data_IF_056824376045
#
_entry.id   IF_056824376045
#
_cell.length_a   1.000
_cell.length_b   1.000
_cell.length_c   1.000
_cell.angle_alpha   90.00
_cell.angle_beta   90.00
_cell.angle_gamma   90.00
#
_symmetry.space_group_name_H-M   'P 1'
#
loop_
_entity.id
_entity.type
_entity.pdbx_description
1 polymer ?
#
# COMPACT_ATOMS: atom_id res chain seq x y z
N UNK A 1 6.64 -29.69 -49.98
CA UNK A 1 6.40 -30.76 -48.56
C UNK A 1 5.35 -29.90 -47.26
N UNK A 2 4.63 -30.51 -47.00
CA UNK A 2 4.07 -30.24 -45.84
C UNK A 2 3.03 -28.39 -45.65
N UNK A 3 2.19 -28.39 -45.40
CA UNK A 3 0.70 -27.23 -45.08
C UNK A 3 0.79 -27.11 -43.40
N UNK A 4 0.51 -26.23 -43.27
CA UNK A 4 -0.79 -25.38 -42.77
C UNK A 4 -0.50 -23.90 -42.40
N UNK A 5 -1.85 -22.92 -42.53
CA UNK A 5 -3.46 -23.40 -41.96
C UNK A 5 -4.06 -22.72 -40.77
N UNK A 6 -5.17 -21.19 -40.66
CA UNK A 6 -6.08 -21.52 -41.86
C UNK A 6 -6.74 -19.77 -41.50
N UNK A 7 -7.59 -18.97 -41.66
CA UNK A 7 -8.42 -19.25 -43.12
C UNK A 7 -8.45 -18.22 -43.99
N UNK A 8 -9.88 -17.96 -44.47
CA UNK A 8 -9.98 -16.59 -45.48
C UNK A 8 -10.99 -16.86 -46.01
N UNK A 9 -11.62 -15.46 -47.05
CA UNK A 9 -13.31 -15.83 -48.01
C UNK A 9 -14.41 -15.05 -47.15
N UNK A 10 -14.84 -14.02 -48.01
CA UNK A 10 -14.72 -13.79 -49.32
C UNK A 10 -15.99 -12.57 -49.92
N UNK A 11 -15.79 -12.55 -51.02
CA UNK A 11 -16.80 -11.53 -51.94
C UNK A 11 -17.96 -12.47 -52.21
N UNK A 12 -18.97 -11.53 -52.46
CA UNK A 12 -19.78 -11.66 -53.65
C UNK A 12 -21.15 -10.70 -54.06
N UNK A 13 -21.39 -11.02 -55.27
CA UNK A 13 -22.10 -9.42 -55.52
C UNK A 13 -23.93 -10.26 -55.70
N UNK A 14 -25.01 -9.67 -55.21
CA UNK A 14 -25.96 -10.03 -56.29
C UNK A 14 -26.89 -8.80 -56.49
N UNK A 15 -27.59 -8.72 -57.76
CA UNK A 15 -28.49 -7.37 -57.92
C UNK A 15 -30.20 -7.54 -58.02
N UNK A 16 -30.31 -6.77 -58.60
CA UNK A 16 -31.93 -6.15 -58.94
C UNK A 16 -32.72 -6.32 -58.21
N UNK A 17 -34.33 -5.28 -58.58
CA UNK A 17 -35.16 -5.03 -58.18
C UNK A 17 -36.52 -5.87 -58.27
N UNK A 18 -37.89 -5.22 -57.52
CA UNK A 18 -38.96 -5.72 -58.05
C UNK A 18 -39.73 -4.99 -56.73
N UNK A 19 -41.24 -4.26 -57.26
CA UNK A 19 -42.11 -3.35 -55.75
C UNK A 19 -42.70 -4.66 -55.30
N UNK A 20 -43.23 -4.62 -54.30
CA UNK A 20 -44.03 -5.15 -53.48
C UNK A 20 -45.26 -4.05 -52.44
N UNK A 21 -46.01 -3.48 -52.50
CA UNK A 21 -47.02 -3.04 -51.81
C UNK A 21 -48.26 -4.03 -50.56
N UNK A 22 -48.38 -3.36 -49.92
CA UNK A 22 -49.19 -3.21 -48.55
C UNK A 22 -48.78 -3.74 -47.60
N UNK A 23 -49.09 -3.38 -46.82
CA UNK A 23 -49.33 -2.84 -45.58
C UNK A 23 -49.20 -3.59 -44.14
N UNK A 24 -49.40 -2.94 -43.15
CA UNK A 24 -49.91 -2.99 -41.71
C UNK A 24 -48.72 -4.04 -40.59
N UNK A 25 -47.68 -3.77 -39.67
CA UNK A 25 -46.76 -4.22 -38.65
C UNK A 25 -45.93 -3.40 -38.07
N UNK A 26 -46.26 -2.32 -37.32
CA UNK A 26 -45.96 -1.75 -36.49
C UNK A 26 -44.39 -1.64 -36.10
N UNK A 27 -44.35 0.04 -35.58
CA UNK A 27 -43.01 0.51 -34.58
C UNK A 27 -41.81 1.26 -35.80
N UNK A 28 -42.12 1.88 -37.12
CA UNK A 28 -41.35 3.39 -36.81
C UNK A 28 -42.05 4.64 -35.51
N UNK A 29 -41.10 4.23 -34.56
CA UNK A 29 -40.57 5.00 -33.89
C UNK A 29 -39.27 5.96 -34.14
N UNK A 30 -39.94 7.15 -34.14
CA UNK A 30 -39.35 8.03 -35.11
C UNK A 30 -37.56 8.43 -34.70
N UNK A 31 -37.16 8.47 -36.01
CA UNK A 31 -35.16 9.13 -35.79
C UNK A 31 -35.61 10.34 -35.12
N UNK A 32 -35.18 10.43 -33.76
CA UNK A 32 -35.38 11.71 -33.36
C UNK A 32 -34.26 12.62 -33.89
N UNK A 33 -34.59 13.96 -33.98
CA UNK A 33 -34.13 15.08 -34.83
C UNK A 33 -32.45 15.47 -34.26
N UNK A 34 -31.84 14.89 -34.19
CA UNK A 34 -30.37 14.66 -33.31
C UNK A 34 -30.08 15.99 -33.42
N UNK A 35 -30.16 16.92 -32.17
CA UNK A 35 -30.07 18.26 -32.35
C UNK A 35 -28.98 19.13 -33.30
N UNK A 36 -29.04 19.72 -33.82
CA UNK A 36 -27.62 20.27 -34.82
C UNK A 36 -27.21 21.23 -34.26
N UNK A 37 -26.96 21.89 -32.89
CA UNK A 37 -26.18 22.49 -32.32
C UNK A 37 -25.00 21.66 -31.78
N UNK A 38 -25.47 20.46 -31.17
CA UNK A 38 -24.81 19.03 -30.38
C UNK A 38 -23.83 18.67 -31.49
N UNK A 39 -24.34 18.35 -32.93
CA UNK A 39 -23.33 17.76 -33.77
C UNK A 39 -22.55 18.65 -34.04
N UNK A 40 -22.76 20.02 -34.46
CA UNK A 40 -21.82 21.01 -34.40
C UNK A 40 -20.33 21.04 -33.13
N UNK A 41 -21.01 21.19 -31.85
CA UNK A 41 -20.02 21.05 -30.81
C UNK A 41 -19.57 19.60 -30.85
N UNK A 42 -19.39 18.46 -31.02
CA UNK A 42 -19.12 17.39 -31.41
C UNK A 42 -18.45 17.03 -32.48
N UNK A 43 -18.39 17.90 -33.85
CA UNK A 43 -17.38 17.95 -35.12
C UNK A 43 -16.28 19.25 -34.79
N UNK A 44 -16.75 20.39 -33.98
CA UNK A 44 -15.40 21.07 -33.51
C UNK A 44 -14.79 20.53 -32.63
N UNK A 45 -15.05 19.42 -31.65
CA UNK A 45 -14.42 18.61 -30.53
C UNK A 45 -13.77 17.55 -31.06
N UNK A 46 -14.05 17.21 -32.18
CA UNK A 46 -13.25 16.29 -33.40
C UNK A 46 -12.05 16.20 -33.80
N UNK A 47 -12.64 17.92 -34.21
CA UNK A 47 -11.35 18.86 -34.83
C UNK A 47 -10.29 19.09 -34.45
N UNK A 48 -10.14 19.50 -33.32
CA UNK A 48 -9.08 19.82 -32.22
C UNK A 48 -8.36 18.48 -31.31
N UNK A 49 -9.23 17.59 -31.22
CA UNK A 49 -9.26 16.37 -30.41
C UNK A 49 -7.33 16.10 -30.78
N UNK A 50 -7.20 15.84 -31.80
CA UNK A 50 -5.75 15.70 -32.37
C UNK A 50 -4.51 16.23 -31.66
N UNK A 51 -4.65 17.50 -31.35
CA UNK A 51 -4.09 18.82 -30.31
C UNK A 51 -3.77 18.53 -28.65
N UNK A 52 -4.46 17.52 -28.43
CA UNK A 52 -4.54 17.02 -27.25
C UNK A 52 -3.47 15.91 -27.29
N UNK A 53 -3.95 15.00 -27.83
CA UNK A 53 -2.53 13.86 -27.91
C UNK A 53 -1.07 14.10 -28.07
N UNK A 54 -0.86 15.46 -29.09
CA UNK A 54 0.38 16.14 -29.11
C UNK A 54 1.08 16.94 -27.81
N UNK A 55 -0.10 17.80 -27.59
CA UNK A 55 0.48 18.56 -26.40
C UNK A 55 0.20 18.11 -25.49
N UNK A 56 -0.26 17.43 -25.08
CA UNK A 56 -0.63 17.73 -23.52
C UNK A 56 -2.04 18.45 -22.71
N UNK A 57 -2.53 17.85 -21.94
CA UNK A 57 -3.98 18.66 -21.30
C UNK A 57 -3.93 19.91 -21.04
N UNK A 58 -2.46 20.39 -20.28
CA UNK A 58 -2.08 21.96 -20.18
C UNK A 58 -2.31 23.00 -21.30
N UNK A 59 -1.03 22.55 -21.87
CA UNK A 59 -0.47 23.25 -23.62
C UNK A 59 -2.05 22.85 -23.73
N UNK A 60 -3.05 21.89 -24.39
CA UNK A 60 -4.30 21.57 -25.34
C UNK A 60 -5.05 23.05 -25.00
N UNK A 61 -5.11 23.13 -23.24
CA UNK A 61 -5.98 23.72 -23.10
C UNK A 61 -5.46 25.57 -22.98
N UNK A 62 -4.27 25.50 -22.98
CA UNK A 62 -3.77 26.84 -22.89
C UNK A 62 -3.98 27.38 -24.81
N UNK A 63 -3.71 26.75 -25.63
CA UNK A 63 -3.84 26.89 -26.70
C UNK A 63 -5.54 26.98 -27.42
N UNK A 64 -6.56 26.19 -26.77
CA UNK A 64 -7.33 26.46 -27.22
C UNK A 64 -8.66 27.13 -26.49
N UNK A 65 -7.86 28.17 -25.00
CA UNK A 65 -8.74 29.03 -24.69
C UNK A 65 -9.70 29.41 -24.68
N UNK A 66 -9.37 30.07 -26.19
CA UNK A 66 -10.49 30.66 -26.48
C UNK A 66 -11.80 30.02 -27.18
N UNK A 67 -11.75 28.86 -27.60
CA UNK A 67 -12.56 27.94 -27.83
C UNK A 67 -14.49 28.05 -26.98
N UNK A 68 -14.73 28.31 -27.99
CA UNK A 68 -16.27 28.50 -26.82
C UNK A 68 -17.06 27.12 -26.85
N UNK A 69 -16.35 26.12 -27.51
CA UNK A 69 -16.62 24.62 -26.65
C UNK A 69 -15.56 23.87 -26.01
N UNK A 70 -14.36 24.82 -26.01
CA UNK A 70 -13.32 23.63 -25.28
C UNK A 70 -14.05 23.11 -23.97
N UNK A 71 -14.81 23.62 -22.91
CA UNK A 71 -15.77 22.99 -22.01
C UNK A 71 -16.33 21.84 -22.38
N UNK A 72 -17.34 21.81 -23.07
CA UNK A 72 -17.81 20.42 -23.83
C UNK A 72 -16.81 19.43 -24.16
N UNK A 73 -15.50 19.92 -25.30
CA UNK A 73 -15.02 18.99 -25.64
C UNK A 73 -14.52 18.23 -24.90
N UNK A 74 -13.44 18.77 -23.48
CA UNK A 74 -12.86 18.19 -22.10
C UNK A 74 -14.07 17.34 -21.11
N UNK A 75 -15.94 17.61 -21.62
CA UNK A 75 -16.02 16.25 -21.59
C UNK A 75 -16.45 15.44 -21.70
N UNK A 76 -16.79 15.54 -23.00
CA UNK A 76 -16.47 14.44 -24.13
C UNK A 76 -15.50 13.52 -24.21
N UNK A 77 -14.18 14.30 -24.24
CA UNK A 77 -13.33 13.14 -24.37
C UNK A 77 -12.89 12.46 -23.08
N UNK A 78 -13.18 12.76 -21.67
CA UNK A 78 -13.53 11.70 -20.69
C UNK A 78 -15.04 10.52 -20.68
N UNK A 79 -15.56 10.76 -22.09
CA UNK A 79 -16.64 10.04 -22.33
C UNK A 79 -16.09 8.48 -23.20
N UNK A 80 -16.46 7.76 -22.46
CA UNK A 80 -16.48 5.96 -23.10
C UNK A 80 -16.66 6.11 -24.61
N UNK A 81 -18.03 6.65 -24.45
CA UNK A 81 -18.19 6.87 -26.28
C UNK A 81 -17.13 7.73 -27.37
N UNK A 82 -16.40 8.58 -26.61
CA UNK A 82 -15.81 9.52 -27.28
C UNK A 82 -14.46 8.55 -28.63
N UNK A 83 -13.95 7.66 -28.60
CA UNK A 83 -13.26 6.81 -28.88
C UNK A 83 -14.06 5.44 -29.50
N UNK A 84 -15.58 5.24 -29.67
CA UNK A 84 -15.92 4.27 -30.30
C UNK A 84 -16.21 4.21 -31.58
N UNK A 85 -16.87 3.28 -32.39
CA UNK A 85 -16.90 3.07 -33.39
C UNK A 85 -18.59 2.94 -33.59
N UNK A 86 -19.58 2.66 -32.88
CA UNK A 86 -20.89 2.17 -32.33
C UNK A 86 -21.77 3.38 -33.48
N UNK A 87 -22.50 2.28 -33.88
CA UNK A 87 -23.54 3.41 -35.04
C UNK A 87 -24.55 4.21 -33.95
N UNK A 88 -24.51 4.59 -32.54
CA UNK A 88 -25.28 4.92 -31.58
C UNK A 88 -24.13 6.15 -31.59
N UNK A 89 -23.43 6.35 -31.85
CA UNK A 89 -22.00 7.02 -31.00
C UNK A 89 -22.01 8.61 -30.90
N UNK A 90 -23.06 8.90 -31.86
CA UNK A 90 -23.34 10.56 -32.16
C UNK A 90 -24.49 10.91 -31.05
N UNK A 91 -25.47 9.97 -30.97
CA UNK A 91 -26.52 10.34 -30.00
C UNK A 91 -26.07 9.79 -28.56
N UNK A 92 -25.25 9.12 -28.44
CA UNK A 92 -24.62 8.86 -26.86
C UNK A 92 -23.80 9.94 -26.53
N UNK A 93 -22.91 10.57 -27.34
CA UNK A 93 -22.23 11.92 -27.45
C UNK A 93 -23.35 13.37 -26.96
N UNK A 94 -23.91 13.21 -27.90
CA UNK A 94 -25.24 14.38 -27.44
C UNK A 94 -25.83 14.34 -26.04
N UNK A 95 -26.37 13.01 -25.62
CA UNK A 95 -26.74 12.85 -24.41
C UNK A 95 -25.55 12.98 -23.19
N UNK A 96 -24.43 12.67 -23.61
CA UNK A 96 -24.07 13.04 -22.74
C UNK A 96 -23.19 14.52 -22.54
N UNK A 97 -23.65 15.58 -23.39
CA UNK A 97 -23.50 17.54 -23.36
C UNK A 97 -24.97 17.70 -22.29
N UNK A 98 -26.00 16.72 -22.39
CA UNK A 98 -27.73 17.31 -21.88
C UNK A 98 -26.80 16.83 -20.45
N UNK A 99 -26.45 15.61 -19.99
CA UNK A 99 -26.25 15.17 -18.78
C UNK A 99 -25.47 16.55 -17.49
N UNK A 100 -26.19 16.60 -16.58
CA UNK A 100 -25.99 17.53 -15.44
C UNK A 100 -24.35 16.98 -15.06
N UNK A 101 -23.58 18.56 -14.53
CA UNK A 101 -22.84 18.16 -14.74
C UNK A 101 -22.20 17.68 -12.82
N UNK A 102 -22.89 16.45 -12.80
CA UNK A 102 -21.55 15.64 -12.11
C UNK A 102 -19.98 15.66 -11.66
N UNK A 103 -19.81 16.60 -11.06
CA UNK A 103 -18.46 17.29 -10.97
C UNK A 103 -17.62 16.53 -11.05
N UNK A 104 -16.90 15.28 -11.00
CA UNK A 104 -16.35 14.20 -10.79
C UNK A 104 -15.07 15.07 -11.30
N UNK A 105 -14.17 15.90 -10.45
CA UNK A 105 -13.50 17.04 -9.96
C UNK A 105 -12.28 16.31 -11.17
N UNK A 106 -11.51 16.96 -12.06
CA UNK A 106 -10.59 16.28 -12.77
C UNK A 106 -9.56 16.92 -12.34
N UNK A 107 -8.98 15.84 -11.42
CA UNK A 107 -7.85 16.15 -10.31
C UNK A 107 -6.86 16.12 -11.24
N UNK A 108 -6.21 17.28 -12.24
CA UNK A 108 -4.50 17.71 -12.28
C UNK A 108 -3.79 17.81 -11.68
N UNK A 109 -2.77 16.98 -11.49
CA UNK A 109 -1.56 16.30 -10.41
C UNK A 109 -0.35 16.37 -11.05
N UNK A 110 0.17 17.59 -12.25
CA UNK A 110 0.85 18.00 -12.43
C UNK A 110 1.56 19.60 -12.18
N UNK A 111 3.04 19.43 -11.20
CA UNK A 111 3.32 20.65 -10.77
C UNK A 111 4.58 20.12 -10.65
N UNK A 112 6.21 20.34 -11.23
CA UNK A 112 7.11 20.58 -10.40
C UNK A 112 7.60 21.42 -9.72
N UNK A 113 7.88 21.94 -8.55
CA UNK A 113 7.83 22.98 -7.61
C UNK A 113 8.30 22.83 -6.29
N UNK A 114 9.74 23.80 -6.52
CA UNK A 114 10.63 23.84 -5.28
C UNK A 114 9.82 23.45 -4.03
N UNK A 115 8.70 23.22 -3.54
CA UNK A 115 8.19 23.52 -2.30
C UNK A 115 7.08 22.37 -2.33
N UNK A 116 5.61 22.20 -1.96
CA UNK A 116 4.52 21.55 -1.68
C UNK A 116 3.99 22.05 -3.07
N UNK A 117 3.52 20.92 -3.87
CA UNK A 117 2.66 20.83 -5.43
C UNK A 117 1.45 21.63 -4.92
N UNK A 118 0.93 22.37 -5.83
CA UNK A 118 -0.32 23.18 -5.35
C UNK A 118 -1.63 21.78 -5.06
N UNK A 119 -1.67 21.13 -6.03
CA UNK A 119 -2.89 20.07 -6.30
C UNK A 119 -2.59 19.04 -4.99
N UNK A 120 -1.62 19.31 -4.61
CA UNK A 120 -1.69 19.03 -2.42
C UNK A 120 -2.60 19.52 -1.88
N UNK A 121 -2.30 21.30 -1.94
CA UNK A 121 -2.78 21.99 -1.29
C UNK A 121 -4.56 22.13 -1.88
N UNK A 122 -4.56 21.77 -2.87
CA UNK A 122 -6.31 21.89 -3.34
C UNK A 122 -7.04 20.43 -2.88
N UNK A 123 -6.29 19.50 -3.03
CA UNK A 123 -6.73 18.14 -2.61
C UNK A 123 -6.98 18.33 -0.78
N UNK A 124 -6.16 18.81 0.22
CA UNK A 124 -6.13 19.19 1.24
C UNK A 124 -7.61 19.70 1.92
N UNK A 125 -7.26 21.27 0.60
CA UNK A 125 -8.44 21.80 0.74
C UNK A 125 -9.73 21.73 0.71
N UNK A 126 -10.21 20.08 -0.31
CA UNK A 126 -11.56 19.80 -0.47
C UNK A 126 -11.54 18.40 0.84
N UNK A 127 -10.55 18.41 1.62
CA UNK A 127 -10.14 16.99 2.37
C UNK A 127 -10.80 17.73 3.57
N UNK A 128 -10.34 18.55 4.21
CA UNK A 128 -10.79 19.89 5.69
C UNK A 128 -11.94 19.81 5.22
N UNK A 129 -12.38 20.42 4.56
CA UNK A 129 -14.25 20.99 3.93
C UNK A 129 -15.13 19.98 3.61
N UNK A 130 -14.87 18.65 3.90
CA UNK A 130 -15.30 16.92 4.19
C UNK A 130 -15.89 17.01 2.57
N UNK A 131 -15.68 17.93 1.33
CA UNK A 131 -16.09 17.45 0.28
C UNK A 131 -14.67 16.26 -0.51
N UNK A 132 -13.74 15.32 0.19
CA UNK A 132 -12.93 13.90 -0.12
C UNK A 132 -12.73 13.40 1.58
N UNK A 133 -12.55 12.16 0.82
CA UNK A 133 -12.16 10.98 1.90
C UNK A 133 -10.80 11.19 2.27
N UNK A 134 -9.95 10.57 3.35
CA UNK A 134 -9.12 10.32 4.03
C UNK A 134 -7.63 10.10 2.93
N UNK A 135 -8.92 8.94 2.00
CA UNK A 135 -7.41 8.44 1.16
C UNK A 135 -7.11 9.34 0.05
N UNK A 136 -7.67 10.57 -0.31
CA UNK A 136 -7.36 11.24 -1.21
C UNK A 136 -6.14 12.29 -0.45
N UNK A 137 -6.44 12.63 0.98
CA UNK A 137 -5.27 13.71 1.41
C UNK A 137 -3.99 12.50 1.96
N UNK A 138 -4.45 11.29 1.96
CA UNK A 138 -3.06 10.32 2.27
C UNK A 138 -2.16 10.54 0.52
N UNK A 139 -2.85 10.29 -0.21
CA UNK A 139 -2.31 10.36 -1.65
C UNK A 139 -1.17 11.60 -2.00
N UNK A 140 -1.64 12.22 -1.66
CA UNK A 140 -1.34 13.81 -1.24
C UNK A 140 0.55 13.87 -0.36
N UNK A 141 0.05 13.06 0.83
CA UNK A 141 0.90 13.10 1.70
C UNK A 141 2.05 11.73 1.34
N UNK A 142 1.53 10.79 0.70
CA UNK A 142 2.38 9.45 -0.18
C UNK A 142 3.20 10.68 -0.95
N UNK A 143 2.29 11.10 -2.34
CA UNK A 143 4.08 12.50 -2.93
C UNK A 143 4.45 13.45 -1.87
N UNK A 144 4.56 13.59 -1.16
CA UNK A 144 5.96 14.44 -0.28
C UNK A 144 6.60 13.47 0.59
N UNK A 145 6.27 12.36 1.06
CA UNK A 145 6.96 11.51 1.58
C UNK A 145 7.86 10.49 0.56
N UNK A 146 7.88 10.11 -0.81
CA UNK A 146 8.38 9.93 -2.41
C UNK A 146 9.26 10.93 -2.77
N UNK A 147 8.43 12.17 -2.45
CA UNK A 147 9.42 13.28 -3.11
C UNK A 147 9.99 13.80 -2.32
N UNK A 148 10.51 13.30 -0.72
CA UNK A 148 11.23 13.47 0.04
C UNK A 148 11.29 15.10 0.36
N UNK A 149 10.08 15.81 0.26
CA UNK A 149 9.75 16.65 0.75
C UNK A 149 9.40 16.80 2.54
N UNK A 150 9.11 15.33 2.47
CA UNK A 150 8.84 15.02 3.99
C UNK A 150 10.14 14.01 4.26
N UNK A 151 10.92 14.58 5.08
CA UNK A 151 12.31 13.71 5.10
C UNK A 151 12.16 12.35 6.20
N UNK A 152 11.22 11.39 5.78
CA UNK A 152 10.88 10.43 7.07
C UNK A 152 12.24 9.74 7.48
N UNK A 153 12.84 9.20 6.69
CA UNK A 153 14.33 8.98 7.09
C UNK A 153 14.85 9.70 8.35
N UNK A 154 15.20 10.84 8.27
CA UNK A 154 15.41 11.83 8.98
C UNK A 154 14.68 11.50 10.28
N UNK A 155 13.22 12.13 10.38
CA UNK A 155 12.37 12.14 11.16
C UNK A 155 12.01 11.00 12.07
N UNK A 156 12.57 9.34 11.38
CA UNK A 156 12.39 8.14 11.79
C UNK A 156 13.79 7.76 12.18
N UNK A 157 14.87 8.86 11.99
CA UNK A 157 16.38 8.60 12.27
C UNK A 157 16.61 8.93 13.64
N UNK A 158 16.04 9.31 14.29
CA UNK A 158 16.22 8.47 15.87
C UNK A 158 16.10 7.71 15.72
N UNK A 159 17.89 6.64 16.15
CA UNK A 159 18.32 5.42 16.13
C UNK A 159 17.33 4.89 17.35
N UNK A 160 16.62 3.30 17.32
CA UNK A 160 15.71 3.23 17.91
C UNK A 160 16.96 2.95 18.93
N UNK A 161 16.50 3.70 20.24
CA UNK A 161 17.76 3.60 21.54
C UNK A 161 16.59 2.57 22.37
N UNK A 162 16.63 1.66 22.15
CA UNK A 162 16.31 0.13 22.45
C UNK A 162 17.37 0.22 23.66
N UNK A 163 17.23 0.72 25.13
CA UNK A 163 17.75 0.46 26.56
C UNK A 163 17.16 -0.17 27.39
N UNK A 164 17.26 -1.22 27.72
CA UNK A 164 16.56 -2.35 28.74
C UNK A 164 15.48 -2.34 28.31
N UNK A 165 15.36 -2.87 27.31
CA UNK A 165 13.75 -3.07 26.76
C UNK A 165 14.04 -3.83 25.47
N UNK A 166 12.68 -4.87 25.06
CA UNK A 166 12.50 -5.55 23.79
C UNK A 166 12.67 -4.30 22.63
N UNK A 167 12.79 -3.99 21.09
CA UNK A 167 12.68 -3.77 20.35
C UNK A 167 11.99 -3.72 19.45
N UNK A 168 10.63 -3.96 20.09
CA UNK A 168 9.46 -4.60 18.91
C UNK A 168 8.65 -3.50 19.23
N UNK A 169 8.44 -3.16 18.31
CA UNK A 169 7.17 -1.59 18.20
C UNK A 169 5.66 -2.13 17.50
N UNK A 170 4.54 -1.45 17.96
CA UNK A 170 3.04 -2.11 17.10
C UNK A 170 3.66 -1.87 15.59
N UNK A 171 2.60 -3.12 15.24
CA UNK A 171 2.60 -3.58 13.70
C UNK A 171 3.97 -4.03 13.43
N UNK A 172 5.10 -4.50 14.23
CA UNK A 172 6.30 -4.67 14.17
C UNK A 172 5.73 -6.64 13.90
N UNK A 173 6.76 -7.49 12.97
CA UNK A 173 6.06 -9.12 12.69
C UNK A 173 7.16 -9.51 11.88
N UNK A 174 7.05 -10.89 13.00
CA UNK A 174 8.20 -11.86 12.43
C UNK A 174 7.99 -13.27 12.45
N UNK A 175 7.69 -13.25 11.09
CA UNK A 175 7.87 -14.84 10.25
C UNK A 175 8.63 -15.79 10.36
N UNK A 176 8.68 -17.01 11.33
CA UNK A 176 9.53 -17.95 11.63
C UNK A 176 9.25 -19.28 10.52
N UNK A 177 10.11 -20.32 10.04
CA UNK A 177 9.96 -21.08 9.80
C UNK A 177 10.55 -22.41 10.74
N UNK A 178 9.35 -23.42 11.56
CA UNK A 178 9.72 -23.99 12.22
C UNK A 178 10.13 -25.35 11.91
N UNK A 179 11.18 -25.86 12.21
CA UNK A 179 11.06 -27.56 11.72
C UNK A 179 11.68 -28.64 12.84
N UNK A 180 11.21 -29.39 13.25
CA UNK A 180 11.35 -30.74 14.24
C UNK A 180 12.00 -32.02 13.24
N UNK A 181 12.70 -32.58 13.61
CA UNK A 181 13.00 -34.24 12.94
C UNK A 181 11.77 -35.19 13.32
N UNK A 182 11.54 -35.72 11.88
CA UNK A 182 10.19 -36.54 11.30
C UNK A 182 9.04 -35.17 11.67
N UNK A 183 9.29 -34.35 11.68
CA UNK A 183 7.80 -33.63 11.67
C UNK A 183 7.70 -32.72 10.76
N UNK A 184 6.55 -32.58 10.22
CA UNK A 184 5.81 -31.26 9.10
C UNK A 184 6.79 -29.98 9.84
N UNK A 185 7.14 -29.18 8.88
CA UNK A 185 7.93 -27.62 8.96
C UNK A 185 6.50 -26.89 9.24
N UNK A 186 6.35 -26.31 10.11
CA UNK A 186 5.15 -24.93 10.91
C UNK A 186 5.78 -23.22 10.42
N UNK A 187 5.43 -22.94 9.53
CA UNK A 187 5.63 -21.52 9.41
C UNK A 187 3.93 -21.02 10.53
N UNK A 188 5.11 -19.67 11.47
CA UNK A 188 4.48 -19.10 12.63
C UNK A 188 4.55 -17.72 12.17
N UNK A 189 3.76 -16.89 11.61
CA UNK A 189 3.93 -15.46 11.92
C UNK A 189 3.25 -14.30 13.41
N UNK A 190 4.29 -13.96 14.07
CA UNK A 190 4.10 -13.38 14.92
C UNK A 190 3.73 -11.47 14.77
N UNK A 191 3.15 -11.00 15.08
CA UNK A 191 2.70 -9.83 14.91
C UNK A 191 2.17 -8.44 16.28
N UNK A 192 3.18 -7.85 16.58
CA UNK A 192 2.41 -6.84 17.70
C UNK A 192 1.61 -6.46 17.55
N UNK A 193 0.24 -6.02 18.69
CA UNK A 193 -0.94 -5.33 18.32
C UNK A 193 -1.11 -3.83 19.43
N UNK A 194 0.28 -4.50 20.51
CA UNK A 194 -0.13 -3.41 21.29
C UNK A 194 1.60 -3.21 22.44
N UNK A 195 1.35 -1.99 22.69
CA UNK A 195 2.58 -1.71 23.40
C UNK A 195 2.17 -0.94 24.84
N UNK A 196 2.19 -2.18 26.31
CA UNK A 196 1.97 -1.60 26.99
C UNK A 196 2.81 -2.64 28.31
N UNK A 197 2.12 -2.69 29.72
CA UNK A 197 2.92 -2.99 30.52
C UNK A 197 3.73 -4.52 30.03
N UNK A 198 2.95 -4.94 29.24
CA UNK A 198 2.61 -6.19 28.18
C UNK A 198 2.92 -5.99 26.87
N UNK A 199 3.49 -7.12 25.87
CA UNK A 199 3.36 -6.84 24.45
C UNK A 199 2.23 -7.49 24.71
N UNK A 200 1.14 -7.70 23.69
CA UNK A 200 0.23 -8.43 22.97
C UNK A 200 0.54 -8.72 21.58
N UNK A 201 0.79 -9.98 21.47
CA UNK A 201 0.88 -10.84 20.19
C UNK A 201 -0.01 -11.68 19.74
N UNK A 202 -0.61 -11.28 18.19
CA UNK A 202 -1.13 -12.33 17.39
C UNK A 202 -0.40 -12.90 16.64
N UNK A 203 -0.65 -14.11 16.73
CA UNK A 203 0.48 -15.62 16.05
C UNK A 203 -0.40 -15.89 15.19
N UNK A 204 -0.38 -15.96 14.13
CA UNK A 204 -0.67 -16.92 12.74
C UNK A 204 -0.09 -18.31 12.59
N UNK A 205 -0.34 -19.08 13.04
CA UNK A 205 0.39 -20.51 12.77
C UNK A 205 0.01 -20.96 10.73
N UNK A 206 0.72 -21.10 10.68
CA UNK A 206 0.45 -22.34 8.91
C UNK A 206 1.07 -23.30 8.87
N UNK A 207 0.30 -24.78 8.95
CA UNK A 207 0.84 -25.78 8.51
C UNK A 207 0.38 -26.26 7.31
N UNK A 208 0.70 -27.32 6.45
CA UNK A 208 -0.36 -27.52 5.44
C UNK A 208 -1.36 -28.63 5.09
N UNK A 209 -2.36 -28.43 6.72
CA UNK A 209 -3.06 -28.85 6.86
C UNK A 209 -4.13 -28.07 7.49
N UNK A 210 -3.54 -27.09 8.09
CA UNK A 210 -4.41 -25.72 9.17
C UNK A 210 -3.66 -24.80 9.28
N UNK A 211 -4.55 -24.02 9.09
CA UNK A 211 -4.50 -22.56 9.64
C UNK A 211 -5.23 -22.08 10.79
N UNK A 212 -4.05 -21.34 11.86
CA UNK A 212 -4.75 -21.24 13.31
C UNK A 212 -4.30 -19.61 13.51
N UNK A 213 -4.77 -19.19 14.47
CA UNK A 213 -4.61 -17.64 14.99
C UNK A 213 -4.54 -17.80 16.47
N UNK A 214 -3.96 -17.12 17.21
CA UNK A 214 -3.53 -17.61 18.53
C UNK A 214 -3.42 -15.74 18.88
N UNK A 215 -3.69 -15.40 20.74
CA UNK A 215 -3.81 -14.26 20.84
C UNK A 215 -2.66 -14.90 22.20
N UNK A 216 -1.47 -13.98 22.19
CA UNK A 216 -0.58 -14.21 23.78
C UNK A 216 -0.11 -12.80 24.21
N UNK A 217 0.12 -12.75 25.59
CA UNK A 217 0.94 -11.31 26.04
C UNK A 217 2.36 -12.08 26.42
N UNK A 218 3.22 -11.24 26.17
CA UNK A 218 4.61 -11.12 26.34
C UNK A 218 4.95 -10.09 27.66
N UNK A 219 5.78 -10.78 28.67
CA UNK A 219 6.31 -9.67 29.40
C UNK A 219 7.21 -8.76 29.20
N UNK A 220 7.92 -7.87 29.95
CA UNK A 220 9.12 -7.12 29.91
C UNK A 220 10.54 -8.09 29.42
N UNK A 221 10.31 -9.07 29.96
CA UNK A 221 11.51 -10.10 29.96
C UNK A 221 11.37 -10.97 28.53
N UNK A 222 10.23 -10.77 27.90
CA UNK A 222 9.79 -11.69 26.66
C UNK A 222 9.36 -12.85 26.86
N UNK A 223 8.49 -13.08 27.99
CA UNK A 223 8.49 -14.61 28.53
C UNK A 223 6.70 -14.56 28.91
N UNK A 224 6.55 -15.46 27.73
CA UNK A 224 4.90 -15.62 27.46
C UNK A 224 4.30 -16.15 28.95
N UNK A 225 3.29 -15.10 29.45
CA UNK A 225 2.74 -15.05 30.93
C UNK A 225 2.20 -17.11 31.13
N UNK A 226 2.44 -17.40 32.18
CA UNK A 226 2.36 -18.80 32.26
C UNK A 226 1.00 -19.23 32.33
N UNK A 227 -0.28 -19.07 32.45
CA UNK A 227 -1.58 -18.99 32.52
C UNK A 227 -2.06 -19.15 31.02
N UNK A 228 -0.66 -18.89 29.94
CA UNK A 228 -1.53 -18.72 28.26
C UNK A 228 -0.58 -20.80 28.16
N UNK A 229 -1.58 -21.60 28.43
CA UNK A 229 -0.91 -22.84 27.34
C UNK A 229 -0.71 -22.94 26.37
N UNK A 230 -0.88 -21.74 25.49
CA UNK A 230 -0.97 -21.52 23.79
C UNK A 230 0.71 -21.70 23.16
N UNK A 231 0.83 -22.42 22.19
CA UNK A 231 1.66 -22.59 21.23
C UNK A 231 3.07 -22.68 21.58
N UNK A 232 3.94 -22.87 20.92
CA UNK A 232 5.33 -23.47 21.20
C UNK A 232 6.37 -22.69 21.82
N UNK A 233 7.06 -23.42 23.05
CA UNK A 233 7.62 -22.51 23.88
C UNK A 233 8.79 -21.68 23.30
N UNK A 234 9.32 -21.62 21.96
CA UNK A 234 9.90 -20.79 21.92
C UNK A 234 10.46 -19.22 22.22
N UNK A 235 11.22 -18.46 22.97
CA UNK A 235 11.69 -17.13 23.19
C UNK A 235 11.92 -16.64 21.10
N UNK A 236 11.48 -15.53 21.21
CA UNK A 236 11.54 -15.23 19.59
C UNK A 236 12.16 -13.05 19.75
N UNK A 237 12.34 -12.98 21.16
CA UNK A 237 12.74 -11.37 21.31
C UNK A 237 13.51 -11.31 22.57
N UNK A 238 14.31 -10.52 22.67
CA UNK A 238 15.04 -10.28 23.86
C UNK A 238 14.91 -9.23 24.46
N UNK A 239 15.71 -8.42 25.83
CA UNK A 239 15.45 -6.99 26.07
C UNK A 239 17.35 -6.86 25.39
N UNK A 240 17.67 -5.74 24.88
CA UNK A 240 18.80 -5.33 24.17
C UNK A 240 19.08 -3.65 25.36
N UNK A 241 20.54 -3.19 25.29
CA UNK A 241 21.40 -3.72 24.53
C UNK A 241 22.09 -5.57 25.36
N UNK A 242 22.69 -5.95 24.81
CA UNK A 242 23.19 -7.22 25.82
C UNK A 242 24.76 -7.08 25.32
N UNK A 243 25.51 -7.75 26.04
CA UNK A 243 27.18 -7.70 26.09
C UNK A 243 27.46 -9.43 25.73
N UNK A 244 28.83 -9.77 26.25
CA UNK A 244 29.27 -10.99 26.15
C UNK A 244 29.64 -11.34 27.45
N UNK A 245 28.78 -12.50 27.97
CA UNK A 245 28.68 -12.70 29.31
C UNK A 245 27.21 -12.51 29.96
N UNK A 246 26.37 -11.74 29.24
CA UNK A 246 25.09 -11.24 29.68
C UNK A 246 24.24 -12.85 29.65
N UNK A 247 23.54 -13.10 30.78
CA UNK A 247 22.11 -13.91 30.86
C UNK A 247 21.25 -13.50 30.29
N UNK A 248 20.96 -14.46 29.71
CA UNK A 248 19.23 -14.22 29.01
C UNK A 248 18.47 -15.55 29.20
N UNK A 249 17.07 -14.82 29.39
CA UNK A 249 16.04 -15.85 30.13
C UNK A 249 15.62 -16.40 28.93
N UNK A 250 15.14 -17.70 28.28
CA UNK A 250 14.43 -18.26 27.50
C UNK A 250 13.71 -19.20 28.28
N UNK A 251 13.89 -20.81 27.38
CA UNK A 251 13.30 -21.99 27.66
C UNK A 251 13.83 -22.29 28.64
N UNK A 252 15.67 -22.00 28.76
CA UNK A 252 16.63 -22.05 29.46
C UNK A 252 17.10 -20.89 29.83
N UNK A 253 17.82 -20.66 31.09
CA UNK A 253 18.91 -20.18 31.06
C UNK A 253 20.29 -19.85 30.26
N UNK A 254 20.47 -19.14 29.25
CA UNK A 254 21.63 -18.92 28.06
C UNK A 254 22.45 -17.93 28.68
N UNK A 255 23.69 -17.83 28.80
CA UNK A 255 24.85 -17.38 28.23
C UNK A 255 25.36 -16.73 27.00
N UNK A 256 25.50 -15.60 26.70
CA UNK A 256 26.00 -14.63 25.58
C UNK A 256 27.59 -15.07 25.62
N UNK A 257 27.67 -15.82 24.30
CA UNK A 257 29.07 -16.12 24.59
C UNK A 257 30.16 -15.56 23.65
N UNK A 258 29.27 -14.90 22.58
CA UNK A 258 30.44 -14.48 20.97
C UNK A 258 29.47 -13.27 20.33
N UNK A 259 30.26 -12.18 19.80
CA UNK A 259 29.39 -11.42 18.42
C UNK A 259 30.39 -12.61 17.13
N UNK A 260 29.35 -11.90 16.62
CA UNK A 260 28.93 -12.85 14.92
C UNK A 260 28.45 -11.51 14.26
N UNK A 261 28.77 -11.47 12.43
CA UNK A 261 27.91 -11.20 11.58
C UNK A 261 26.92 -12.15 11.17
N UNK A 262 25.56 -12.07 11.13
CA UNK A 262 24.70 -13.26 10.74
C UNK A 262 23.78 -12.92 9.16
N UNK A 263 23.61 -13.71 8.22
CA UNK A 263 23.47 -12.97 6.83
C UNK A 263 22.03 -13.45 7.32
N UNK A 264 21.07 -12.50 6.99
CA UNK A 264 19.75 -12.64 6.77
C UNK A 264 19.54 -11.64 5.18
N UNK A 265 18.78 -12.88 4.46
CA UNK A 265 18.80 -12.46 3.05
C UNK A 265 20.16 -12.13 2.15
N UNK A 266 19.47 -10.52 1.99
CA UNK A 266 20.81 -10.00 1.18
C UNK A 266 21.76 -9.33 2.19
N UNK A 267 21.51 -8.91 3.51
CA UNK A 267 21.79 -8.35 4.32
C UNK A 267 22.39 -8.24 5.45
N UNK A 268 23.36 -8.40 6.42
CA UNK A 268 24.17 -8.89 7.32
C UNK A 268 24.07 -8.25 8.70
N UNK A 269 24.01 -8.71 9.60
CA UNK A 269 24.15 -8.26 10.66
C UNK A 269 24.24 -8.66 11.98
N UNK A 270 24.99 -7.92 12.95
CA UNK A 270 25.92 -8.00 13.88
C UNK A 270 24.62 -8.33 15.11
N UNK A 271 25.44 -9.62 15.66
CA UNK A 271 24.22 -10.77 16.42
C UNK A 271 25.30 -11.56 17.22
N UNK A 272 24.41 -11.86 18.63
CA UNK A 272 25.24 -12.58 19.47
C UNK A 272 24.80 -14.22 18.85
N UNK A 273 25.72 -15.09 19.98
CA UNK A 273 25.32 -16.09 20.07
C UNK A 273 25.26 -16.78 21.93
N UNK A 274 23.95 -16.78 22.03
CA UNK A 274 23.74 -17.27 23.15
C UNK A 274 23.61 -18.67 23.63
N UNK A 275 24.11 -19.60 24.53
CA UNK A 275 23.64 -20.89 24.61
C UNK A 275 23.88 -21.28 26.10
N UNK A 276 23.15 -22.71 26.17
CA UNK A 276 23.13 -23.07 27.46
C UNK A 276 24.14 -23.71 27.58
N UNK A 277 23.97 -24.17 29.77
CA UNK A 277 25.78 -24.86 29.93
C UNK A 277 25.84 -26.22 28.90
N UNK A 278 24.95 -27.23 28.28
CA UNK A 278 25.44 -27.94 27.63
C UNK A 278 25.43 -27.93 25.90
N UNK A 279 25.28 -26.80 25.81
CA UNK A 279 25.34 -26.34 24.41
C UNK A 279 24.26 -27.29 23.43
N UNK A 280 23.44 -27.54 23.80
CA UNK A 280 22.35 -28.09 23.42
C UNK A 280 21.71 -27.19 22.96
N UNK A 281 21.03 -26.35 23.61
CA UNK A 281 20.27 -25.07 23.27
C UNK A 281 20.96 -24.15 22.86
N UNK A 282 20.78 -22.90 21.81
CA UNK A 282 21.93 -22.43 21.61
C UNK A 282 20.51 -21.29 20.70
N UNK A 283 20.46 -19.81 20.53
CA UNK A 283 19.93 -18.38 20.44
C UNK A 283 20.80 -17.87 19.36
N UNK A 284 20.71 -17.46 18.13
CA UNK A 284 21.30 -16.51 17.29
C UNK A 284 20.62 -14.79 17.97
N UNK A 285 20.65 -13.94 18.29
CA UNK A 285 20.01 -12.63 19.02
C UNK A 285 20.58 -11.70 18.22
N UNK A 286 19.67 -10.91 17.41
CA UNK A 286 20.29 -9.40 16.57
C UNK A 286 20.63 -8.67 17.58
N UNK A 287 21.80 -8.11 17.63
CA UNK A 287 22.21 -7.21 18.51
C UNK A 287 21.51 -5.35 18.57
N UNK A 288 20.74 -5.39 17.70
CA UNK A 288 20.27 -4.22 17.80
C UNK A 288 18.72 -4.06 18.06
N UNK A 289 18.38 -5.33 17.74
CA UNK A 289 16.44 -5.17 17.95
C UNK A 289 16.52 -6.49 19.22
N UNK A 290 17.21 -7.47 19.52
CA UNK A 290 17.05 -8.33 20.12
C UNK A 290 16.13 -9.53 19.57
N UNK A 291 15.72 -8.78 18.44
CA UNK A 291 14.97 -10.27 17.50
C UNK A 291 16.15 -11.93 17.78
N UNK A 292 15.32 -12.97 17.81
CA UNK A 292 15.72 -14.38 17.56
C UNK A 292 16.02 -14.65 16.22
N UNK A 293 17.13 -14.08 15.52
CA UNK A 293 17.43 -14.78 14.27
C UNK A 293 17.53 -16.58 13.86
N UNK A 294 18.05 -17.01 14.59
CA UNK A 294 18.29 -18.48 14.69
C UNK A 294 17.68 -18.71 16.03
N UNK A 295 17.00 -20.14 16.41
CA UNK A 295 17.75 -20.92 17.43
C UNK A 295 17.59 -22.57 17.26
N UNK A 296 17.63 -23.14 17.85
CA UNK A 296 18.12 -24.72 17.99
C UNK A 296 18.10 -25.67 19.10
N UNK A 297 17.57 -26.48 19.63
CA UNK A 297 17.69 -27.32 20.69
C UNK A 297 17.64 -28.71 19.98
N UNK A 298 18.65 -29.60 20.87
CA UNK A 298 19.26 -30.67 20.37
C UNK A 298 18.41 -32.19 21.66
N UNK A 299 17.95 -32.88 21.20
CA UNK A 299 17.43 -33.71 22.61
C UNK A 299 18.47 -35.03 21.33
N UNK A 300 19.63 -35.07 22.22
CA UNK A 300 20.64 -36.50 21.69
C UNK A 300 19.68 -37.81 22.45
N UNK A 301 18.96 -37.74 23.30
CA UNK A 301 18.62 -39.42 23.78
C UNK A 301 17.62 -39.44 22.84
N UNK A 302 16.48 -39.03 22.69
CA UNK A 302 15.32 -38.86 21.33
C UNK A 302 15.94 -38.83 19.99
N UNK A 303 17.43 -38.35 19.89
CA UNK A 303 17.71 -37.71 18.90
C UNK A 303 17.13 -36.74 17.58
N UNK A 304 16.59 -36.16 18.40
CA UNK A 304 15.45 -34.75 17.83
C UNK A 304 16.10 -33.74 17.81
N UNK A 305 15.78 -32.98 17.05
CA UNK A 305 16.67 -31.70 16.65
C UNK A 305 15.16 -31.09 15.97
N UNK A 306 15.42 -29.38 17.13
CA UNK A 306 14.43 -28.84 16.65
C UNK A 306 15.02 -27.39 15.84
N UNK A 307 14.75 -26.38 15.22
CA UNK A 307 14.82 -25.70 14.76
C UNK A 307 14.08 -24.07 14.49
N UNK A 308 14.44 -22.92 15.38
CA UNK A 308 13.38 -21.84 14.50
C UNK A 308 14.39 -20.97 13.87
N UNK A 309 14.00 -20.54 12.72
CA UNK A 309 14.55 -19.64 11.70
C UNK A 309 13.83 -18.41 11.78
N UNK A 310 14.57 -17.14 11.29
CA UNK A 310 13.28 -16.01 11.09
C UNK A 310 13.60 -15.80 9.35
N UNK A 311 12.25 -15.81 8.54
CA UNK A 311 12.23 -15.99 7.02
C UNK A 311 11.97 -14.87 6.84
N UNK A 312 10.84 -13.43 7.59
CA UNK A 312 10.37 -12.45 7.24
C UNK A 312 10.17 -11.32 8.07
N UNK A 313 10.44 -10.52 8.39
CA UNK A 313 10.18 -9.48 8.95
C UNK A 313 10.46 -7.74 8.55
N UNK A 314 9.46 -6.97 9.31
CA UNK A 314 9.80 -5.61 8.97
C UNK A 314 10.57 -4.41 10.38
N UNK A 315 10.85 -5.41 11.08
CA UNK A 315 11.50 -5.04 12.43
C UNK A 315 13.31 -4.27 11.58
N UNK A 316 14.06 -5.47 11.38
CA UNK A 316 15.24 -4.63 10.73
C UNK A 316 15.44 -3.75 9.75
N UNK A 317 14.13 -3.39 8.87
CA UNK A 317 14.42 -2.28 8.09
C UNK A 317 12.40 -1.44 8.62
N UNK A 318 12.71 -1.10 8.86
CA UNK A 318 11.70 0.42 9.04
C UNK A 318 11.91 0.99 7.32
N UNK A 319 12.28 0.15 6.51
CA UNK A 319 11.90 0.31 4.64
C UNK A 319 10.25 0.70 4.91
N UNK A 320 10.00 1.91 4.97
CA UNK A 320 8.39 2.02 5.61
C UNK A 320 7.55 1.68 4.52
N UNK A 321 7.27 0.52 4.70
CA UNK A 321 6.14 -0.34 3.56
C UNK A 321 4.91 0.14 3.99
N UNK A 322 4.34 1.36 2.94
CA UNK A 322 2.95 1.87 2.69
C UNK A 322 2.05 0.96 2.26
N UNK A 323 1.54 0.10 3.34
CA UNK A 323 0.02 -0.65 3.60
C UNK A 323 -0.68 0.75 3.75
N UNK A 324 -1.14 1.24 2.85
CA UNK A 324 -2.49 2.39 2.99
C UNK A 324 -3.75 1.96 2.79
N UNK A 325 -4.21 0.82 3.23
CA UNK A 325 -5.54 0.30 3.59
C UNK A 325 -6.29 0.96 4.92
N UNK A 326 -6.88 1.35 4.63
CA UNK A 326 -8.20 2.33 5.70
C UNK A 326 -7.03 3.38 6.75
N UNK A 327 -6.05 4.35 6.25
CA UNK A 327 -5.81 4.96 6.77
C UNK A 327 -6.71 5.96 7.03
N UNK A 328 -7.13 5.92 8.17
CA UNK A 328 -8.15 6.90 9.40
C UNK A 328 -6.75 8.45 9.07
N UNK A 329 -7.30 9.47 9.31
CA UNK A 329 -6.52 10.26 9.51
C UNK A 329 -7.36 11.47 10.91
N UNK A 330 -6.94 11.46 12.20
CA UNK A 330 -7.32 12.16 12.98
C UNK A 330 -8.23 13.27 12.72
N UNK A 331 -9.65 13.39 13.03
CA UNK A 331 -10.57 14.42 12.96
C UNK A 331 -9.93 15.74 13.40
N UNK A 332 -9.39 15.72 14.55
CA UNK A 332 -8.84 17.38 15.15
C UNK A 332 -7.36 17.56 13.82
N UNK A 333 -7.10 16.94 13.22
CA UNK A 333 -6.22 17.29 11.91
C UNK A 333 -6.70 18.31 10.73
N UNK A 334 -7.81 18.23 10.71
CA UNK A 334 -8.47 19.33 10.27
C UNK A 334 -8.24 20.64 10.50
N UNK A 335 -8.11 21.18 11.49
CA UNK A 335 -8.09 22.45 11.62
C UNK A 335 -6.30 22.58 10.94
N UNK A 336 -5.46 22.23 11.42
CA UNK A 336 -3.90 22.07 11.05
C UNK A 336 -4.07 22.21 9.03
N UNK A 337 -5.02 21.28 8.62
CA UNK A 337 -5.17 21.29 6.87
C UNK A 337 -5.76 22.90 7.04
N UNK A 338 -6.98 23.43 7.26
CA UNK A 338 -7.62 24.53 7.16
C UNK A 338 -6.72 25.61 7.58
N UNK A 339 -6.07 26.02 9.07
CA UNK A 339 -4.95 26.78 8.80
C UNK A 339 -3.75 26.80 7.58
N UNK A 340 -3.65 25.91 7.34
CA UNK A 340 -2.23 25.79 5.98
C UNK A 340 -2.89 26.06 4.69
N UNK A 341 -4.43 25.54 4.48
CA UNK A 341 -5.15 26.08 3.16
C UNK A 341 -5.07 27.54 3.39
N UNK A 342 -5.76 28.30 4.50
CA UNK A 342 -5.77 29.67 4.30
C UNK A 342 -4.02 30.56 4.75
N UNK A 343 -3.27 29.70 4.33
CA UNK A 343 -1.94 30.62 4.52
C UNK A 343 -1.73 31.06 6.22
N UNK A 344 -2.32 30.66 6.92
CA UNK A 344 -2.40 30.67 8.29
C UNK A 344 -1.18 30.23 9.33
N UNK A 345 -0.83 29.10 8.54
CA UNK A 345 0.67 28.18 9.01
C UNK A 345 1.67 28.29 7.80
N UNK A 346 2.83 28.17 7.86
CA UNK A 346 3.68 27.80 6.53
C UNK A 346 3.52 26.40 6.30
N UNK A 347 4.13 26.43 5.30
CA UNK A 347 4.38 24.81 4.40
C UNK A 347 5.27 24.22 5.51
N UNK A 348 6.42 24.46 6.07
CA UNK A 348 7.09 24.29 7.00
C UNK A 348 6.58 23.44 8.34
N UNK A 349 5.33 24.59 8.47
CA UNK A 349 4.88 24.06 9.89
C UNK A 349 3.88 23.33 9.77
N UNK A 350 2.87 22.87 8.50
CA UNK A 350 2.49 21.70 8.08
C UNK A 350 3.24 20.67 8.08
N UNK A 351 4.67 20.85 7.14
CA UNK A 351 5.51 19.26 7.20
C UNK A 351 5.37 19.12 8.32
N UNK A 352 5.96 19.75 9.13
CA UNK A 352 6.51 19.57 10.78
C UNK A 352 5.04 19.19 11.47
N UNK A 353 4.02 19.54 11.24
CA UNK A 353 2.76 18.59 11.86
C UNK A 353 2.72 17.38 11.42
N UNK A 354 2.77 16.97 10.28
CA UNK A 354 2.86 15.66 9.35
C UNK A 354 3.89 15.09 9.77
N UNK A 355 5.45 15.59 10.40
CA UNK A 355 6.34 14.81 10.64
C UNK A 355 6.35 14.52 12.31
N UNK A 356 5.62 15.06 12.80
CA UNK A 356 4.84 15.00 14.54
C UNK A 356 3.89 13.47 14.07
N UNK A 357 3.00 13.48 13.27
CA UNK A 357 2.21 12.50 13.06
C UNK A 357 2.83 11.29 12.71
N UNK A 358 3.91 11.37 12.18
CA UNK A 358 4.43 10.22 11.89
C UNK A 358 5.35 9.59 12.63
N UNK A 359 6.37 10.72 13.62
CA UNK A 359 7.03 10.13 14.78
C UNK A 359 6.12 9.79 15.81
N UNK A 360 4.82 10.07 15.99
CA UNK A 360 4.03 9.55 16.78
C UNK A 360 3.00 8.17 16.46
N UNK A 361 3.18 7.55 15.22
CA UNK A 361 2.74 6.53 14.82
C UNK A 361 1.08 7.18 14.34
N UNK A 362 0.86 8.00 14.50
CA UNK A 362 -0.65 9.02 14.25
C UNK A 362 -0.86 8.30 12.59
N UNK A 363 0.30 8.83 11.49
CA UNK A 363 -0.33 8.34 10.23
C UNK A 363 0.85 7.15 10.12
N UNK A 364 -0.14 6.03 9.72
CA UNK A 364 0.42 4.71 9.55
C UNK A 364 1.12 4.71 8.19
N UNK A 365 2.64 5.25 8.24
CA UNK A 365 3.34 5.11 7.07
C UNK A 365 3.60 3.29 6.54
#
# INVERSE_FOLDING_TARGET
MHTQGTFALKQLLIAISVLAIFSIGTTNKSFAELDTSKLSIIQNCEKIYPDLDKLGREKFQQRHLYNKDLRSCLKLYNDIAWGSTDPDRLERLASALDAPLVTKIIRDRTSESEGIPKWIKDDATRWYQGKERDNILSYGIRHMINSNIIPVQQILSHSITCSDMICLTYNDYMTYSISETNKETVVVKHTVQQVSSSLLIVSDQITKKAKSTEFFQINKEGLVQETQKCCIYYQFAHKVPLEVGSKVNSIKELTVTHEILFRYKDIQRPAFIAKDSTGYYQEVIDKETGIVLFSKNQDNIRKVTKTATLTDTNAFSKNIRIEYEDMKIPPWFRNTVKWWSQGQISDTEYILSLSYMIKNNILRI
#
